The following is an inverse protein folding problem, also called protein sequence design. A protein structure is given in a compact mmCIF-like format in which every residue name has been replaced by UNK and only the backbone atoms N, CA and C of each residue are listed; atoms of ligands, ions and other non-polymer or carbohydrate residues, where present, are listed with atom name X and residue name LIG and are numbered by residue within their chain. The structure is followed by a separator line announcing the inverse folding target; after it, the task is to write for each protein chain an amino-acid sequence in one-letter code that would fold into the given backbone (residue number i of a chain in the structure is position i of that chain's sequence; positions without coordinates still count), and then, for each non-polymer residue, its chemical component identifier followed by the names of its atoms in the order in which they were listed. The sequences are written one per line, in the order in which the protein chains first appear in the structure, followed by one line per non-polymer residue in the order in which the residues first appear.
data_IF_481301759512
#
_entry.id   IF_481301759512
#
_cell.length_a   1.000
_cell.length_b   1.000
_cell.length_c   1.000
_cell.angle_alpha   90.00
_cell.angle_beta   90.00
_cell.angle_gamma   90.00
#
_symmetry.space_group_name_H-M   'P 1'
#
loop_
_entity.id
_entity.type
_entity.pdbx_description
1 polymer ?
#
# COMPACT_ATOMS: atom_id res chain seq x y z
N UNK A 1 -7.34 17.86 -3.93
CA UNK A 1 -6.68 18.00 -5.21
C UNK A 1 -5.39 18.02 -6.11
N UNK A 2 -4.98 17.31 -6.93
CA UNK A 2 -3.93 17.35 -7.53
C UNK A 2 -3.10 18.35 -8.62
N UNK A 3 -2.57 18.97 -8.81
CA UNK A 3 -1.93 19.92 -9.77
C UNK A 3 -0.51 19.71 -9.82
N UNK A 4 -0.37 19.56 -11.18
CA UNK A 4 1.39 19.26 -11.72
C UNK A 4 1.44 20.63 -12.67
N UNK A 5 2.87 21.48 -12.28
CA UNK A 5 3.63 22.19 -12.85
C UNK A 5 4.65 22.05 -12.98
N UNK A 6 5.10 21.72 -14.14
CA UNK A 6 6.43 21.15 -14.66
C UNK A 6 6.76 19.98 -14.03
N UNK A 7 7.78 19.38 -13.55
CA UNK A 7 7.97 17.93 -12.98
C UNK A 7 7.60 18.41 -11.35
N UNK A 8 7.36 19.57 -11.02
CA UNK A 8 6.58 19.28 -9.63
C UNK A 8 4.78 19.38 -9.38
N UNK A 9 4.58 17.85 -8.73
CA UNK A 9 3.20 17.76 -8.55
C UNK A 9 2.85 18.09 -6.93
N UNK A 10 2.17 18.73 -6.74
CA UNK A 10 1.27 19.60 -5.76
C UNK A 10 -0.01 18.67 -5.52
N UNK A 11 0.09 18.56 -4.24
CA UNK A 11 -1.07 18.37 -3.29
C UNK A 11 -1.53 19.18 -2.74
N UNK A 12 -2.98 19.71 -2.69
CA UNK A 12 -3.97 20.59 -2.05
C UNK A 12 -4.82 19.82 -1.31
N UNK A 13 -4.39 19.79 -0.05
CA UNK A 13 -4.71 18.99 1.03
C UNK A 13 -5.95 20.08 2.04
N UNK A 14 -7.37 19.57 1.94
CA UNK A 14 -8.44 20.42 2.93
C UNK A 14 -7.91 20.33 4.00
N UNK A 15 -8.67 21.57 4.95
CA UNK A 15 -8.18 21.65 6.30
C UNK A 15 -9.10 20.58 6.63
N UNK A 16 -10.31 20.27 6.14
CA UNK A 16 -11.11 18.86 6.81
C UNK A 16 -10.53 17.60 6.17
N UNK A 17 -9.46 17.24 6.11
CA UNK A 17 -9.01 16.17 5.62
C UNK A 17 -7.74 15.82 6.55
N UNK A 18 -7.56 16.85 7.19
CA UNK A 18 -6.17 16.47 8.18
C UNK A 18 -6.68 15.92 9.15
N UNK A 19 -6.46 14.85 9.24
CA UNK A 19 -6.54 14.08 10.70
C UNK A 19 -7.86 13.00 10.16
N UNK A 20 -8.30 12.56 8.88
CA UNK A 20 -8.78 11.73 8.80
C UNK A 20 -7.87 10.58 8.06
N UNK A 21 -8.26 9.77 8.66
CA UNK A 21 -7.52 8.48 7.95
C UNK A 21 -7.83 8.24 6.58
N UNK A 22 -7.17 7.63 5.66
CA UNK A 22 -7.37 7.16 4.42
C UNK A 22 -6.62 5.99 3.85
N UNK A 23 -7.29 5.07 3.23
CA UNK A 23 -6.70 3.60 2.52
C UNK A 23 -5.51 4.30 0.94
N UNK A 24 -3.88 3.96 1.54
CA UNK A 24 -2.98 3.66 0.78
C UNK A 24 -2.68 2.29 0.33
N UNK A 25 -3.53 2.06 -1.03
CA UNK A 25 -2.77 0.77 -1.68
C UNK A 25 -1.94 1.23 -2.46
N UNK A 26 -0.86 0.35 -2.80
CA UNK A 26 0.16 0.36 -3.54
C UNK A 26 0.41 -0.79 -4.53
N UNK A 27 0.57 -0.77 -6.01
CA UNK A 27 0.45 -2.11 -6.81
C UNK A 27 1.53 -1.60 -7.98
N UNK A 28 1.98 -2.66 -8.74
CA UNK A 28 2.89 -2.65 -9.15
C UNK A 28 1.80 -2.39 -10.94
N UNK A 29 2.28 -1.38 -11.63
CA UNK A 29 1.27 -1.12 -12.91
C UNK A 29 1.59 -1.81 -13.67
N UNK A 30 3.27 -1.62 -14.34
CA UNK A 30 3.86 -2.37 -15.13
C UNK A 30 4.96 -2.41 -14.72
N UNK A 31 5.70 -3.90 -15.32
CA UNK A 31 6.87 -4.21 -14.72
C UNK A 31 7.41 -4.97 -15.79
N UNK A 32 8.51 -4.99 -15.83
CA UNK A 32 9.78 -6.27 -16.70
C UNK A 32 9.34 -7.15 -16.46
N UNK A 33 9.56 -9.00 -17.01
CA UNK A 33 9.08 -9.85 -16.86
C UNK A 33 9.91 -10.33 -15.94
N UNK A 34 9.82 -11.42 -15.14
CA UNK A 34 9.84 -11.19 -13.72
C UNK A 34 9.89 -10.85 -12.53
N UNK A 35 9.82 -9.93 -12.02
CA UNK A 35 9.98 -8.90 -11.15
C UNK A 35 8.58 -9.36 -10.11
N UNK A 36 7.13 -9.25 -10.76
CA UNK A 36 5.73 -9.40 -10.64
C UNK A 36 4.97 -9.65 -11.84
N UNK A 37 3.36 -8.95 -11.71
CA UNK A 37 2.23 -9.40 -12.33
C UNK A 37 2.25 -7.45 -12.32
N UNK A 38 1.49 -7.30 -13.87
CA UNK A 38 0.84 -6.07 -13.40
C UNK A 38 -0.74 -6.33 -12.62
N UNK A 39 -0.85 -5.51 -12.14
CA UNK A 39 -1.89 -5.50 -11.05
C UNK A 39 -1.33 -5.81 -9.65
N UNK A 40 -0.23 -6.20 -9.26
CA UNK A 40 -0.13 -7.32 -7.91
C UNK A 40 0.13 -6.31 -7.13
N UNK A 41 -0.67 -6.22 -5.68
CA UNK A 41 -0.48 -5.03 -4.74
C UNK A 41 0.89 -5.59 -4.01
N UNK A 42 1.51 -4.32 -3.80
CA UNK A 42 2.77 -4.55 -2.88
C UNK A 42 2.37 -3.78 -1.41
N UNK A 43 1.50 -3.23 -1.05
CA UNK A 43 1.38 -2.24 0.25
C UNK A 43 -0.24 -1.92 0.45
N UNK A 44 -0.51 -2.64 1.17
CA UNK A 44 -2.45 -2.02 1.93
C UNK A 44 -1.84 -1.53 3.44
N UNK A 45 -2.12 -0.29 3.39
CA UNK A 45 -1.95 0.37 4.44
C UNK A 45 -3.08 1.68 4.81
N UNK A 46 -3.49 1.54 6.46
CA UNK A 46 -4.13 3.32 6.27
C UNK A 46 -2.76 4.82 6.96
N UNK A 47 -3.19 5.19 6.01
CA UNK A 47 -2.21 7.07 6.61
C UNK A 47 -3.74 8.07 6.77
N UNK A 48 -2.76 8.75 7.28
CA UNK A 48 -3.35 9.69 7.82
C UNK A 48 -2.17 11.00 7.66
N UNK A 49 -2.91 12.56 7.20
CA UNK A 49 -1.92 13.57 7.28
C UNK A 49 -2.43 14.23 8.32
N UNK A 50 -1.83 14.96 8.98
CA UNK A 50 -1.39 15.75 10.15
C UNK A 50 -0.75 16.76 9.96
N UNK A 51 -0.89 17.70 10.86
CA UNK A 51 -0.43 19.35 10.65
C UNK A 51 0.76 18.96 11.53
N UNK A 52 1.64 19.87 12.06
CA UNK A 52 2.69 19.78 12.96
C UNK A 52 3.43 21.54 12.12
N UNK A 53 3.34 22.50 12.98
CA UNK A 53 3.98 23.67 12.62
C UNK A 53 3.46 24.19 11.07
N UNK A 54 4.50 24.50 10.66
CA UNK A 54 4.76 24.23 9.33
C UNK A 54 4.72 23.35 8.03
N UNK A 55 4.89 22.49 8.72
CA UNK A 55 4.96 20.89 7.65
C UNK A 55 3.50 19.99 7.30
N UNK A 56 3.21 19.46 6.74
CA UNK A 56 2.26 18.10 6.67
C UNK A 56 3.23 16.73 7.02
N UNK A 57 2.89 16.22 7.86
CA UNK A 57 3.21 14.83 8.12
C UNK A 57 2.30 14.06 7.34
N UNK A 58 2.60 13.00 6.60
CA UNK A 58 1.81 11.51 6.07
C UNK A 58 2.58 10.29 7.21
N UNK A 59 1.62 10.18 8.12
CA UNK A 59 1.41 8.99 9.15
C UNK A 59 0.88 7.61 8.39
N UNK A 60 1.58 6.75 8.81
CA UNK A 60 0.78 4.94 9.12
C UNK A 60 0.38 5.10 10.29
N UNK A 61 -1.12 4.21 10.31
CA UNK A 61 -1.87 4.46 11.31
C UNK A 61 -1.69 2.32 11.68
N UNK A 62 -1.56 2.18 12.91
CA UNK A 62 -1.85 0.38 13.14
C UNK A 62 -2.39 0.30 14.20
N UNK A 63 -3.44 -0.60 14.00
CA UNK A 63 -4.56 -0.85 14.69
C UNK A 63 -4.21 -2.46 16.00
N UNK A 64 -3.06 -2.60 15.70
CA UNK A 64 -2.41 -3.90 16.37
C UNK A 64 -3.11 -3.76 17.95
N UNK A 65 -2.43 -3.03 18.29
CA UNK A 65 -2.89 -2.80 19.86
C UNK A 65 -4.37 -1.94 20.04
N UNK A 66 -5.71 -2.29 20.50
CA UNK A 66 -6.63 -1.99 20.57
C UNK A 66 -7.41 -1.51 22.43
N UNK A 67 -7.78 -1.04 22.60
CA UNK A 67 -8.46 -0.41 23.92
C UNK A 67 -9.58 0.54 23.61
N UNK A 68 -10.87 0.40 24.41
CA UNK A 68 -11.66 0.87 24.02
C UNK A 68 -11.47 2.23 24.98
N UNK A 69 -11.74 3.00 24.01
CA UNK A 69 -11.52 4.35 24.21
C UNK A 69 -12.19 5.32 25.71
N UNK A 70 -13.25 4.84 26.37
CA UNK A 70 -13.87 4.43 27.94
C UNK A 70 -12.59 4.13 29.03
N UNK A 71 -11.80 3.11 28.55
CA UNK A 71 -11.34 2.71 29.44
C UNK A 71 -9.59 3.59 29.56
N UNK A 72 -9.22 3.28 31.30
CA UNK A 72 -7.96 4.17 31.63
C UNK A 72 -6.88 3.60 30.88
N UNK A 73 -6.92 2.50 30.56
CA UNK A 73 -5.62 1.89 29.18
C UNK A 73 -5.71 1.94 28.17
N UNK A 74 -6.49 2.93 28.26
CA UNK A 74 -6.61 3.19 26.14
C UNK A 74 -5.46 4.95 26.02
N UNK A 75 -5.25 5.65 26.99
CA UNK A 75 -4.20 6.21 27.15
C UNK A 75 -3.05 5.64 26.79
N UNK A 76 -2.46 4.90 27.44
CA UNK A 76 -1.14 3.92 27.47
C UNK A 76 -1.26 3.32 26.29
N UNK A 77 -2.53 2.69 25.62
CA UNK A 77 -1.89 1.81 24.09
C UNK A 77 -2.05 2.53 23.18
N UNK A 78 -2.47 3.58 23.00
CA UNK A 78 -2.50 5.10 21.75
C UNK A 78 -0.77 5.75 22.42
N UNK A 79 -0.68 5.54 23.73
CA UNK A 79 0.90 6.39 23.53
C UNK A 79 1.90 4.94 22.94
N UNK A 80 1.66 4.04 23.21
CA UNK A 80 2.38 2.80 22.53
C UNK A 80 2.33 2.96 21.03
N UNK A 81 1.32 2.88 20.41
CA UNK A 81 0.63 2.85 19.25
C UNK A 81 1.43 4.44 18.48
N UNK A 82 2.90 4.58 18.57
CA UNK A 82 3.25 5.88 18.15
C UNK A 82 3.02 5.76 16.98
N UNK A 83 2.22 6.21 15.71
CA UNK A 83 2.09 5.69 14.00
C UNK A 83 3.88 6.49 13.51
N UNK A 84 4.30 5.77 13.03
CA UNK A 84 5.26 6.02 12.06
C UNK A 84 5.41 7.03 11.09
N UNK A 85 5.95 7.78 10.88
CA UNK A 85 5.82 8.98 10.08
C UNK A 85 6.54 8.61 8.83
N UNK A 86 6.07 8.31 7.62
CA UNK A 86 6.29 8.36 6.39
C UNK A 86 6.91 9.33 5.38
N UNK A 87 6.24 10.23 5.76
CA UNK A 87 6.72 11.45 5.00
C UNK A 87 7.09 13.34 5.32
N UNK A 88 7.34 13.96 5.09
CA UNK A 88 7.69 15.55 6.05
C UNK A 88 7.38 16.46 5.08
N UNK A 89 6.47 17.11 4.86
CA UNK A 89 6.43 17.68 3.73
C UNK A 89 6.01 19.50 4.30
N UNK A 90 6.60 20.81 3.85
CA UNK A 90 6.75 21.44 4.21
C UNK A 90 5.64 22.09 3.49
N UNK A 91 4.85 23.31 4.33
CA UNK A 91 3.53 23.80 3.47
C UNK A 91 4.33 24.62 2.14
N UNK A 92 3.85 24.52 1.52
CA UNK A 92 4.71 25.45 0.09
C UNK A 92 3.61 26.59 -0.56
N UNK A 93 1.89 26.49 -0.07
CA UNK A 93 1.04 27.93 -0.05
C UNK A 93 -0.02 27.14 0.88
N UNK A 94 -0.98 28.05 0.77
CA UNK A 94 -2.78 28.05 1.28
C UNK A 94 -2.96 28.17 -0.12
N UNK A 95 -4.11 28.18 -0.17
CA UNK A 95 -5.20 28.23 -1.53
C UNK A 95 -5.76 29.59 -0.98
N UNK A 96 -6.80 30.33 -1.75
CA UNK A 96 -6.78 31.66 -2.02
C UNK A 96 -7.60 32.24 -0.63
N UNK A 97 -8.61 31.08 -0.18
CA UNK A 97 -9.61 31.13 0.96
C UNK A 97 -8.88 30.71 2.31
N UNK A 98 -7.60 29.99 2.16
CA UNK A 98 -6.89 29.20 3.24
C UNK A 98 -7.54 28.32 3.75
N UNK A 99 -8.71 27.76 2.99
CA UNK A 99 -9.32 26.71 3.57
C UNK A 99 -8.76 25.07 3.57
N UNK A 100 -7.15 24.98 2.51
CA UNK A 100 -6.81 24.09 2.26
C UNK A 100 -4.79 24.51 2.30
N UNK A 101 -4.22 23.47 2.30
CA UNK A 101 -2.72 23.92 2.56
C UNK A 101 -2.56 23.20 1.15
N UNK A 102 -1.28 23.45 0.69
CA UNK A 102 -0.45 23.20 -0.73
C UNK A 102 0.72 22.67 -0.58
N UNK A 103 0.87 21.28 -0.62
CA UNK A 103 2.36 20.43 -0.35
C UNK A 103 2.94 20.00 -1.97
N UNK A 104 4.27 20.17 -1.99
CA UNK A 104 5.06 19.04 -2.71
C UNK A 104 4.89 17.56 -2.70
N UNK A 105 4.83 16.93 -3.40
CA UNK A 105 4.67 15.46 -2.79
C UNK A 105 5.62 14.95 -3.95
N UNK A 106 6.09 15.18 -4.67
CA UNK A 106 7.17 14.89 -6.29
C UNK A 106 8.39 14.18 -5.79
N UNK A 107 9.13 14.50 -4.56
CA UNK A 107 10.02 13.42 -4.26
C UNK A 107 9.46 12.36 -3.30
N UNK A 108 8.29 12.76 -2.91
CA UNK A 108 7.68 11.41 -1.70
C UNK A 108 7.08 10.12 -2.99
N UNK A 109 6.96 10.68 -3.75
CA UNK A 109 6.44 9.41 -4.54
C UNK A 109 7.21 8.90 -5.85
N UNK A 110 8.76 9.64 -6.10
CA UNK A 110 9.52 9.46 -6.93
C UNK A 110 11.26 8.75 -5.82
N UNK A 111 11.39 8.23 -4.67
CA UNK A 111 12.24 8.43 -3.60
C UNK A 111 11.54 6.77 -3.06
N UNK A 112 12.37 6.14 -2.60
CA UNK A 112 12.42 4.64 -2.02
C UNK A 112 11.45 4.48 -1.25
N UNK A 113 10.34 5.03 -0.87
CA UNK A 113 9.54 4.90 0.44
C UNK A 113 9.29 3.43 0.55
N UNK A 114 8.87 3.00 1.67
CA UNK A 114 8.74 1.33 1.77
C UNK A 114 7.77 1.03 1.26
N UNK A 115 6.37 1.93 1.73
CA UNK A 115 5.18 1.86 1.19
C UNK A 115 4.59 1.99 -0.33
N UNK A 116 5.18 2.59 -1.21
CA UNK A 116 5.53 3.03 -2.43
C UNK A 116 5.98 2.14 -3.15
N UNK A 117 7.53 1.49 -2.85
CA UNK A 117 8.29 1.17 -3.72
C UNK A 117 8.53 -0.38 -3.63
N UNK A 118 9.52 -1.19 -4.29
CA UNK A 118 9.57 -2.41 -4.26
C UNK A 118 9.58 -2.57 -3.01
N UNK A 119 9.25 -4.30 -2.46
CA UNK A 119 9.11 -5.05 -1.53
C UNK A 119 10.57 -5.77 -0.83
N UNK A 120 10.68 -5.09 0.41
CA UNK A 120 11.90 -5.59 1.27
C UNK A 120 12.59 -7.27 0.81
N UNK A 121 11.56 -7.39 0.52
CA UNK A 121 11.72 -9.18 0.31
C UNK A 121 12.61 -9.43 -1.56
N UNK A 122 11.71 -8.60 -1.70
CA UNK A 122 12.65 -8.21 -3.79
C UNK A 122 13.93 -7.61 -3.67
N UNK A 123 13.95 -6.90 -2.96
CA UNK A 123 15.05 -5.58 -2.61
C UNK A 123 15.84 -7.06 -1.94
N UNK A 124 16.12 -7.57 -1.16
CA UNK A 124 17.36 -8.33 -0.71
C UNK A 124 17.33 -9.63 -1.59
N UNK A 125 16.36 -10.27 -2.26
CA UNK A 125 16.19 -11.04 -3.77
C UNK A 125 16.89 -11.10 -4.37
N UNK A 126 17.07 -9.48 -5.26
CA UNK A 126 17.64 -9.20 -6.17
C UNK A 126 19.31 -7.83 -5.86
N UNK A 127 19.01 -8.29 -4.53
CA UNK A 127 20.27 -7.81 -4.31
C UNK A 127 20.50 -5.91 -4.95
N UNK A 128 19.45 -5.15 -4.45
CA UNK A 128 18.94 -3.88 -4.24
C UNK A 128 19.86 -2.67 -3.67
N UNK A 129 20.52 -2.28 -4.31
CA UNK A 129 21.45 -1.30 -3.45
C UNK A 129 21.05 0.18 -3.34
N UNK A 130 20.36 0.78 -4.22
CA UNK A 130 19.56 2.17 -3.82
C UNK A 130 18.17 2.50 -5.11
N UNK A 131 17.55 3.28 -4.72
CA UNK A 131 17.08 4.23 -6.20
C UNK A 131 17.85 4.92 -6.74
N UNK A 132 17.50 5.24 -7.95
CA UNK A 132 17.79 6.05 -8.87
C UNK A 132 17.12 7.09 -9.24
N UNK A 133 16.95 7.93 -8.22
CA UNK A 133 16.24 9.65 -8.34
C UNK A 133 16.67 9.84 -9.93
N UNK A 134 17.63 9.67 -10.56
CA UNK A 134 17.82 10.54 -12.04
C UNK A 134 16.58 9.70 -12.98
N UNK A 135 16.53 8.79 -12.22
CA UNK A 135 15.48 7.64 -13.52
C UNK A 135 13.83 7.46 -12.97
N UNK A 136 14.09 7.79 -11.41
CA UNK A 136 12.74 7.84 -11.31
C UNK A 136 11.36 9.47 -10.91
N UNK A 137 10.53 9.09 -11.61
CA UNK A 137 9.40 9.96 -11.95
C UNK A 137 7.81 9.56 -11.93
N UNK A 138 7.29 10.59 -11.03
CA UNK A 138 5.76 10.96 -11.62
C UNK A 138 5.43 10.76 -12.65
N UNK A 139 4.98 9.50 -13.59
CA UNK A 139 4.16 9.50 -14.55
C UNK A 139 3.24 10.45 -15.22
N UNK A 140 2.31 10.24 -14.17
CA UNK A 140 0.83 10.69 -13.79
C UNK A 140 0.48 10.53 -12.45
N UNK A 141 -0.49 11.82 -12.16
CA UNK A 141 -1.38 11.85 -10.53
C UNK A 141 -2.85 13.00 -11.01
N UNK A 142 -3.75 11.68 -10.68
CA UNK A 142 -5.22 12.35 -10.70
C UNK A 142 -5.96 12.27 -9.19
N UNK A 143 -6.78 13.26 -9.25
CA UNK A 143 -7.62 13.45 -7.98
C UNK A 143 -9.08 12.95 -8.23
N UNK A 144 -10.07 12.53 -8.02
CA UNK A 144 -11.44 11.95 -7.98
C UNK A 144 -11.90 12.04 -6.82
N UNK A 145 -13.57 12.31 -6.62
CA UNK A 145 -13.98 12.33 -5.36
C UNK A 145 -13.50 11.70 -4.15
N UNK A 146 -13.30 10.33 -4.23
CA UNK A 146 -13.18 9.55 -3.55
C UNK A 146 -11.44 9.47 -2.93
N UNK A 147 -10.87 9.44 -3.92
CA UNK A 147 -9.56 8.75 -4.64
C UNK A 147 -8.10 9.83 -4.74
N UNK A 148 -7.13 9.68 -4.72
CA UNK A 148 -6.29 10.38 -4.94
C UNK A 148 -5.33 9.11 -5.95
N UNK A 149 -5.33 9.42 -6.93
CA UNK A 149 -4.02 8.10 -7.91
C UNK A 149 -2.92 8.92 -8.46
N UNK A 150 -1.68 8.23 -8.28
CA UNK A 150 -0.31 8.45 -8.72
C UNK A 150 0.45 7.51 -9.09
N UNK A 151 0.93 8.07 -10.18
CA UNK A 151 1.98 6.42 -10.66
C UNK A 151 3.39 7.61 -10.77
N UNK A 152 4.38 6.24 -10.76
CA UNK A 152 5.56 6.92 -10.40
C UNK A 152 6.31 5.69 -11.22
N UNK A 153 6.84 5.87 -11.99
CA UNK A 153 8.44 4.71 -12.76
C UNK A 153 9.75 5.18 -11.15
N UNK A 154 9.81 4.15 -10.67
CA UNK A 154 11.07 3.87 -9.92
C UNK A 154 11.80 2.49 -10.42
N UNK A 155 13.18 3.00 -10.74
CA UNK A 155 14.57 2.98 -11.10
C UNK A 155 15.42 2.04 -9.84
N UNK A 156 16.10 1.23 -9.87
CA UNK A 156 16.32 0.38 -8.87
C UNK A 156 17.72 0.21 -9.49
N UNK A 157 19.10 0.72 -8.33
CA UNK A 157 20.33 0.19 -9.04
C UNK A 157 20.17 -1.77 -8.23
N UNK A 158 20.51 -2.59 -9.30
CA UNK A 158 20.71 -3.92 -8.72
C UNK A 158 21.59 -4.83 -8.85
N UNK A 159 22.20 -5.99 -8.12
CA UNK A 159 23.53 -6.85 -8.28
C UNK A 159 22.42 -7.61 -9.14
N UNK A 160 21.50 -8.51 -8.50
CA UNK A 160 21.08 -9.47 -9.37
C UNK A 160 19.76 -9.57 -9.64
N UNK A 161 19.41 -8.33 -10.84
CA UNK A 161 17.80 -7.99 -11.40
C UNK A 161 17.34 -9.61 -11.80
N UNK A 162 16.34 -9.42 -11.91
CA UNK A 162 15.39 -10.83 -12.78
C UNK A 162 15.35 -10.81 -14.23
N UNK A 163 15.49 -10.10 -14.75
CA UNK A 163 15.68 -9.74 -16.41
C UNK A 163 16.35 -8.46 -16.47
N UNK A 164 17.20 -8.32 -17.77
CA UNK A 164 18.00 -7.53 -18.19
C UNK A 164 18.94 -7.23 -17.77
N UNK A 165 19.94 -8.19 -17.10
CA UNK A 165 20.72 -8.06 -16.36
C UNK A 165 22.34 -7.20 -16.61
N UNK A 166 21.67 -7.42 -18.25
CA UNK A 166 22.82 -6.09 -18.49
C UNK A 166 22.90 -4.69 -18.18
N UNK A 167 22.00 -4.12 -17.55
CA UNK A 167 21.75 -3.01 -17.29
C UNK A 167 21.97 -3.00 -15.98
N UNK A 168 21.94 -3.63 -15.12
CA UNK A 168 22.09 -4.07 -14.13
C UNK A 168 21.16 -3.36 -13.04
N UNK A 169 19.72 -2.83 -13.56
CA UNK A 169 18.96 -2.18 -12.91
C UNK A 169 17.40 -2.76 -13.08
N UNK A 170 16.37 -2.62 -12.20
CA UNK A 170 15.20 -2.82 -12.28
C UNK A 170 14.05 -1.53 -11.97
N UNK A 171 13.67 -2.18 -12.93
CA UNK A 171 12.08 -0.46 -12.79
C UNK A 171 10.99 -0.84 -13.44
N UNK A 172 10.39 0.07 -12.81
CA UNK A 172 8.76 -0.68 -12.67
C UNK A 172 7.55 1.05 -12.41
N UNK A 173 6.88 0.56 -13.08
CA UNK A 173 5.53 1.54 -12.91
C UNK A 173 4.70 1.30 -11.58
N UNK A 174 4.99 2.06 -10.68
CA UNK A 174 3.90 2.07 -9.50
C UNK A 174 2.52 2.67 -9.65
N UNK A 175 1.28 2.38 -9.23
CA UNK A 175 0.59 2.69 -9.03
C UNK A 175 -0.06 2.34 -7.45
N UNK A 176 -0.62 4.38 -7.13
CA UNK A 176 -0.57 4.29 -5.65
C UNK A 176 -2.01 4.81 -5.63
N UNK A 177 -2.89 4.47 -5.09
CA UNK A 177 -4.45 4.80 -4.31
C UNK A 177 -4.78 5.29 -3.19
N UNK A 178 -4.95 6.44 -2.94
CA UNK A 178 -5.20 6.95 -1.61
C UNK A 178 -6.35 7.23 -1.36
N UNK A 179 -7.38 6.60 -1.22
CA UNK A 179 -9.00 6.25 -0.72
C UNK A 179 -9.31 7.14 0.45
N UNK A 180 -10.33 7.62 0.16
CA UNK A 180 -11.33 7.93 1.50
C UNK A 180 -12.12 7.62 1.84
N UNK A 181 -11.82 6.14 2.97
CA UNK A 181 -13.02 5.04 3.47
C UNK A 181 -14.84 6.13 3.33
N UNK A 182 -15.69 5.59 3.30
CA UNK A 182 -17.12 5.81 3.98
C UNK A 182 -16.75 6.78 5.56
N UNK A 183 -17.81 7.60 5.87
CA UNK A 183 -17.63 8.60 6.65
C UNK A 183 -18.43 7.67 7.66
N UNK A 184 -19.24 6.61 7.60
CA UNK A 184 -19.32 5.47 8.77
C UNK A 184 -18.77 4.05 8.58
N UNK A 185 -17.96 4.09 9.12
CA UNK A 185 -17.33 3.07 9.54
C UNK A 185 -18.31 1.44 9.27
N UNK A 186 -17.41 0.61 8.00
CA UNK A 186 -19.08 -0.84 8.35
C UNK A 186 -18.24 -1.59 9.56
N UNK A 187 -19.23 -2.08 9.91
CA UNK A 187 -19.50 -2.75 11.12
C UNK A 187 -18.01 -4.19 11.13
N UNK A 188 -17.28 -4.01 11.78
CA UNK A 188 -16.17 -5.18 11.82
C UNK A 188 -17.36 -6.64 12.06
N UNK A 189 -17.13 -7.70 11.38
CA UNK A 189 -17.52 -9.04 11.42
C UNK A 189 -16.90 -9.41 12.23
N UNK A 190 -18.11 -10.64 13.16
CA UNK A 190 -17.43 -10.97 14.07
C UNK A 190 -16.85 -12.96 13.24
N UNK A 191 -15.63 -13.26 13.99
CA UNK A 191 -15.01 -14.44 13.16
C UNK A 191 -16.07 -15.62 13.15
N UNK A 192 -16.54 -16.25 11.97
CA UNK A 192 -17.54 -17.58 12.06
C UNK A 192 -16.03 -18.49 10.91
N UNK A 193 -16.18 -19.96 12.03
CA UNK A 193 -14.90 -20.80 11.38
C UNK A 193 -15.52 -21.41 10.71
N UNK A 194 -16.62 -21.11 10.20
CA UNK A 194 -17.29 -22.01 9.27
C UNK A 194 -17.01 -21.55 8.25
N UNK A 195 -16.63 -19.85 7.83
CA UNK A 195 -16.52 -19.64 6.59
C UNK A 195 -14.66 -19.48 6.65
N UNK A 196 -14.06 -20.07 5.60
CA UNK A 196 -12.81 -20.09 5.88
C UNK A 196 -11.82 -18.68 4.98
N UNK A 197 -12.67 -17.47 5.42
CA UNK A 197 -11.64 -16.51 4.71
C UNK A 197 -10.59 -15.49 6.17
N UNK A 198 -9.57 -15.20 5.43
CA UNK A 198 -8.88 -15.05 6.57
C UNK A 198 -8.60 -14.34 8.28
N UNK A 199 -7.70 -14.66 8.67
CA UNK A 199 -8.00 -14.06 9.99
C UNK A 199 -6.72 -12.68 10.31
N UNK A 200 -6.98 -11.86 11.08
CA UNK A 200 -5.82 -10.63 11.66
C UNK A 200 -5.95 -10.94 12.92
N UNK A 201 -5.19 -11.17 13.68
CA UNK A 201 -4.83 -10.84 15.18
C UNK A 201 -4.65 -9.76 15.84
N UNK A 202 -5.42 -9.09 16.76
CA UNK A 202 -6.00 -7.76 16.91
C UNK A 202 -5.67 -8.24 18.76
N UNK A 203 -4.48 -7.47 19.37
CA UNK A 203 -4.36 -7.84 20.80
C UNK A 203 -5.53 -6.50 21.49
N UNK A 204 -6.45 -6.89 22.21
CA UNK A 204 -7.05 -6.18 22.64
C UNK A 204 -7.41 -5.78 24.67
N UNK A 205 -6.67 -4.74 24.55
CA UNK A 205 -6.28 -4.63 25.99
C UNK A 205 -7.50 -4.56 27.65
N UNK A 206 -8.09 -3.80 26.56
CA UNK A 206 -9.88 -3.74 27.46
C UNK A 206 -10.51 -4.96 28.00
N UNK A 207 -10.07 -5.75 27.79
CA UNK A 207 -10.78 -7.02 28.19
C UNK A 207 -9.92 -7.15 29.20
N UNK A 208 -10.67 -8.21 30.95
CA UNK A 208 -10.28 -8.24 31.87
C UNK A 208 -9.44 -10.00 31.67
N UNK A 209 -8.53 -9.66 32.63
CA UNK A 209 -7.52 -10.39 31.93
C UNK A 209 -7.43 -11.99 32.50
N UNK A 210 -8.31 -12.58 31.87
CA UNK A 210 -9.07 -13.89 31.63
C UNK A 210 -9.78 -14.00 31.12
N UNK A 211 -9.60 -14.30 29.70
CA UNK A 211 -10.29 -15.08 28.55
C UNK A 211 -10.10 -15.24 27.08
N UNK A 212 -9.00 -15.97 26.73
CA UNK A 212 -8.31 -15.78 25.51
C UNK A 212 -9.23 -15.23 24.19
N UNK A 213 -8.29 -15.02 23.84
CA UNK A 213 -8.13 -15.09 22.20
C UNK A 213 -9.76 -14.80 21.03
N UNK A 214 -9.72 -13.30 20.99
CA UNK A 214 -11.31 -12.94 20.12
C UNK A 214 -10.78 -11.75 19.39
N UNK A 215 -10.38 -11.94 18.32
CA UNK A 215 -10.06 -11.02 17.30
C UNK A 215 -11.04 -10.73 15.94
N UNK A 216 -11.37 -9.69 16.19
CA UNK A 216 -12.38 -8.21 15.32
C UNK A 216 -11.70 -8.14 13.86
N UNK A 217 -12.65 -8.07 12.98
CA UNK A 217 -12.07 -7.70 11.78
C UNK A 217 -12.40 -5.80 11.30
N UNK A 218 -11.89 -5.74 10.69
CA UNK A 218 -12.06 -4.45 9.64
C UNK A 218 -12.43 -4.63 8.77
N UNK A 219 -13.27 -4.10 7.91
CA UNK A 219 -13.67 -4.69 6.62
C UNK A 219 -12.52 -3.24 5.72
N UNK A 220 -11.80 -4.14 5.02
CA UNK A 220 -10.76 -3.51 3.83
C UNK A 220 -11.17 -4.41 2.73
N UNK A 221 -11.37 -3.85 1.33
CA UNK A 221 -12.02 -4.78 0.25
C UNK A 221 -11.08 -5.74 0.15
N UNK A 222 -12.33 -6.60 -0.77
CA UNK A 222 -12.06 -8.13 -0.73
C UNK A 222 -11.05 -8.20 -2.14
N UNK A 223 -9.93 -9.54 -1.92
CA UNK A 223 -9.39 -9.38 -2.68
C UNK A 223 -10.47 -11.07 -3.77
N UNK A 224 -9.81 -10.83 -4.61
CA UNK A 224 -10.16 -11.89 -6.02
C UNK A 224 -9.12 -12.06 -5.97
N UNK A 225 -8.39 -13.85 -5.69
CA UNK A 225 -7.38 -14.17 -6.12
C UNK A 225 -7.98 -15.91 -6.28
N UNK A 226 -8.22 -16.13 -7.41
CA UNK A 226 -8.66 -17.30 -7.72
C UNK A 226 -6.98 -17.86 -8.46
N UNK A 227 -6.63 -18.79 -7.68
CA UNK A 227 -5.69 -19.99 -8.37
C UNK A 227 -5.61 -21.16 -8.38
N UNK A 228 -6.73 -21.14 -9.75
CA UNK A 228 -7.06 -22.63 -9.64
C UNK A 228 -6.15 -23.69 -10.12
N UNK A 229 -5.89 -24.62 -8.99
CA UNK A 229 -5.04 -25.84 -9.76
C UNK A 229 -5.60 -26.69 -10.19
N UNK A 230 -5.24 -27.04 -11.55
CA UNK A 230 -5.73 -28.07 -12.37
C UNK A 230 -5.66 -29.64 -11.68
N UNK A 231 -6.32 -30.49 -11.40
CA UNK A 231 -6.84 -31.98 -11.17
C UNK A 231 -6.84 -31.94 -12.65
N UNK A 232 -5.64 -33.15 -12.47
CA UNK A 232 -5.50 -34.62 -13.29
C UNK A 232 -6.80 -35.27 -13.54
N UNK A 233 -7.53 -35.39 -14.73
CA UNK A 233 -8.50 -36.12 -15.33
C UNK A 233 -7.65 -37.64 -16.28
N UNK A 234 -7.82 -38.56 -15.63
CA UNK A 234 -8.15 -39.61 -16.73
C UNK A 234 -9.13 -39.95 -17.98
N UNK A 235 -8.77 -40.47 -18.53
CA UNK A 235 -9.36 -41.19 -19.66
C UNK A 235 -9.16 -40.55 -21.52
N UNK A 236 -8.40 -41.43 -21.77
CA UNK A 236 -8.60 -42.90 -22.50
C UNK A 236 -9.19 -43.03 -24.07
N UNK A 237 -8.27 -43.96 -24.99
CA UNK A 237 -8.84 -44.28 -26.23
C UNK A 237 -8.36 -43.47 -27.40
N UNK A 238 -7.53 -44.42 -27.92
CA UNK A 238 -6.92 -44.45 -29.50
C UNK A 238 -7.48 -43.65 -30.83
N UNK A 239 -5.77 -43.28 -31.45
CA UNK A 239 -5.81 -44.37 -32.54
C UNK A 239 -4.47 -44.39 -33.45
N UNK A 240 -3.68 -45.13 -33.76
CA UNK A 240 -2.65 -45.57 -34.61
C UNK A 240 -1.57 -44.75 -35.24
N UNK A 241 -0.06 -44.89 -35.41
CA UNK A 241 0.48 -45.48 -36.45
C UNK A 241 1.80 -45.70 -36.05
N UNK A 242 2.08 -47.07 -35.90
CA UNK A 242 2.73 -48.12 -36.21
C UNK A 242 4.31 -48.59 -37.13
N UNK A 243 5.14 -48.99 -36.72
CA UNK A 243 6.17 -49.67 -37.61
C UNK A 243 7.62 -49.45 -36.00
N UNK A 244 8.18 -50.01 -35.79
CA UNK A 244 9.13 -51.29 -36.30
C UNK A 244 10.38 -50.95 -36.83
N UNK A 245 11.86 -50.73 -36.32
CA UNK A 245 12.66 -51.66 -35.35
C UNK A 245 13.67 -51.46 -35.30
N UNK A 246 14.34 -52.53 -33.99
CA UNK A 246 15.82 -52.36 -33.79
C UNK A 246 16.73 -51.01 -33.24
#
# INVERSE_FOLDING_TARGET
MVYTQGDSTLFSIPNGMLGREMLLVSRIARTATNIGYGGEETNESVVRWERQGDRILLRTVSYLNVADSTLPISKAVRAANFEPIIASLPIAAYNGDTTAVIVDVTKFYASDVTLLGLQRGRKEQYQVRRLDDSRSFISSARSYPTNIEVRSVLTYDAGWPPSNQETGTITLEMAHSMVLPAAVPMQARLYDERVGFFRLDQVDYGRDVQRGDAALHHPLAARAQGHGGVPAGRAGGAHQADRLLH
#
